data_IF_007905205916
#
_entry.id   IF_007905205916
#
_cell.length_a   1.000
_cell.length_b   1.000
_cell.length_c   1.000
_cell.angle_alpha   90.00
_cell.angle_beta   90.00
_cell.angle_gamma   90.00
#
_symmetry.space_group_name_H-M   'P 1'
#
loop_
_entity.id
_entity.type
_entity.pdbx_description
1 polymer ?
#
# COMPACT_ATOMS: atom_id res chain seq x y z
N UNK A 1 15.42 -10.64 20.11
CA UNK A 1 14.01 -10.41 18.96
C UNK A 1 15.11 -9.93 17.86
N UNK A 2 14.68 -10.24 16.18
CA UNK A 2 15.04 -10.17 15.17
C UNK A 2 14.85 -8.57 14.84
N UNK A 3 16.35 -7.93 14.64
CA UNK A 3 16.27 -6.37 14.51
C UNK A 3 15.49 -6.24 12.19
N UNK A 4 15.03 -7.08 12.15
CA UNK A 4 14.81 -7.27 10.30
C UNK A 4 13.60 -6.47 10.20
N UNK A 5 12.70 -5.70 11.33
CA UNK A 5 11.52 -4.96 10.79
C UNK A 5 12.20 -3.19 10.28
N UNK A 6 13.22 -3.24 11.30
CA UNK A 6 14.06 -1.63 11.39
C UNK A 6 14.37 -1.28 9.66
N UNK A 7 14.65 -1.84 8.75
CA UNK A 7 15.18 -2.14 7.84
C UNK A 7 14.09 -1.54 6.54
N UNK A 8 12.81 -1.83 6.42
CA UNK A 8 11.94 -1.48 6.01
C UNK A 8 11.38 -0.10 6.00
N UNK A 9 11.84 0.70 7.32
CA UNK A 9 11.06 1.85 7.50
C UNK A 9 12.05 3.20 7.62
N UNK A 10 14.01 2.50 7.75
CA UNK A 10 14.49 3.31 7.98
C UNK A 10 14.71 3.91 6.30
N UNK A 11 14.42 3.74 5.19
CA UNK A 11 13.76 4.53 4.50
C UNK A 11 12.46 4.99 4.20
N UNK A 12 12.67 6.30 4.61
CA UNK A 12 10.71 6.80 4.35
C UNK A 12 9.97 6.51 3.54
N UNK A 13 9.05 5.81 3.76
CA UNK A 13 7.35 5.20 3.73
C UNK A 13 7.62 5.61 1.63
N UNK A 14 8.12 3.78 1.34
CA UNK A 14 7.85 4.21 -0.28
C UNK A 14 6.34 5.06 -0.74
N UNK A 15 6.42 5.57 -1.53
CA UNK A 15 5.72 6.13 -2.91
C UNK A 15 4.73 4.75 -3.37
N UNK A 16 3.98 4.33 -2.59
CA UNK A 16 2.39 3.46 -2.94
C UNK A 16 1.95 3.34 -4.08
N UNK A 17 1.51 2.81 -5.16
CA UNK A 17 0.56 2.69 -5.92
C UNK A 17 -0.26 1.86 -5.80
N UNK A 18 -2.07 2.03 -5.80
CA UNK A 18 -2.35 0.94 -6.00
C UNK A 18 -4.14 1.07 -6.71
N UNK A 19 -4.14 0.18 -7.61
CA UNK A 19 -5.25 0.21 -9.09
C UNK A 19 -6.66 0.42 -8.24
N UNK A 20 -7.60 1.41 -8.43
CA UNK A 20 -8.93 1.54 -8.30
C UNK A 20 -9.69 1.57 -9.79
N UNK A 21 -10.13 0.86 -9.97
CA UNK A 21 -11.41 0.45 -11.15
C UNK A 21 -12.59 1.36 -11.26
N UNK A 22 -12.51 2.36 -12.17
CA UNK A 22 -13.76 3.23 -12.61
C UNK A 22 -14.42 3.13 -13.53
N UNK A 23 -14.82 1.01 -13.57
CA UNK A 23 -15.72 0.73 -14.82
C UNK A 23 -16.99 1.76 -15.07
N UNK A 24 -17.47 1.86 -13.67
CA UNK A 24 -18.48 2.82 -13.27
C UNK A 24 -18.94 4.04 -14.44
N UNK A 25 -18.03 4.56 -15.03
CA UNK A 25 -18.38 5.02 -16.03
C UNK A 25 -17.89 5.08 -17.46
N UNK A 26 -18.61 5.64 -18.32
CA UNK A 26 -18.23 5.50 -19.70
C UNK A 26 -16.37 5.33 -19.96
N UNK A 27 -16.49 4.56 -20.82
CA UNK A 27 -15.07 4.36 -20.89
C UNK A 27 -14.12 4.09 -19.77
N UNK A 28 -14.62 3.60 -18.48
CA UNK A 28 -13.28 4.11 -17.53
C UNK A 28 -12.70 3.07 -17.60
N UNK A 29 -11.46 3.34 -16.97
CA UNK A 29 -10.91 2.53 -17.38
C UNK A 29 -9.94 2.23 -15.25
N UNK A 30 -8.91 3.13 -14.72
CA UNK A 30 -8.52 2.73 -13.72
C UNK A 30 -7.57 4.59 -13.16
N UNK A 31 -8.76 4.99 -11.37
CA UNK A 31 -7.72 5.91 -10.60
C UNK A 31 -6.96 4.81 -9.97
N UNK A 32 -5.56 6.03 -9.50
CA UNK A 32 -4.91 5.48 -8.45
C UNK A 32 -5.38 5.50 -6.74
N UNK A 33 -5.56 4.61 -6.00
CA UNK A 33 -5.24 4.60 -4.42
C UNK A 33 -4.04 4.52 -4.08
N UNK A 34 -3.81 6.01 -3.05
CA UNK A 34 -2.31 5.74 -2.30
C UNK A 34 -2.43 5.57 -1.04
N UNK A 35 -2.16 4.06 -0.64
CA UNK A 35 -1.78 2.99 0.60
C UNK A 35 -1.10 4.05 1.71
N UNK A 36 0.18 4.56 1.26
CA UNK A 36 0.52 4.93 2.11
C UNK A 36 -0.14 6.49 2.54
N UNK A 37 -1.05 6.50 4.02
CA UNK A 37 -1.63 7.32 4.67
C UNK A 37 -1.01 7.33 5.75
N UNK A 38 -1.36 8.68 6.60
CA UNK A 38 -0.86 9.00 7.80
C UNK A 38 -1.07 7.80 9.16
N UNK A 39 -2.13 7.05 9.00
CA UNK A 39 -2.94 6.49 9.40
C UNK A 39 -2.36 5.49 9.35
N UNK A 40 -1.74 5.04 8.29
CA UNK A 40 -1.48 3.34 8.12
C UNK A 40 0.23 3.77 8.41
N UNK A 41 0.57 4.93 8.56
CA UNK A 41 2.03 5.37 9.33
C UNK A 41 2.11 5.04 10.73
N UNK A 42 0.95 5.91 11.23
CA UNK A 42 0.58 5.87 12.26
C UNK A 42 0.29 4.05 12.95
N UNK A 43 0.12 3.41 12.65
CA UNK A 43 -0.25 1.83 12.69
C UNK A 43 0.97 1.42 12.43
N UNK A 44 1.73 1.70 11.61
CA UNK A 44 3.38 0.95 11.32
C UNK A 44 3.99 1.05 12.97
N UNK A 45 4.49 2.24 13.27
CA UNK A 45 4.80 2.40 14.14
C UNK A 45 3.83 2.33 15.73
N UNK A 46 2.98 2.04 15.82
CA UNK A 46 2.65 1.29 16.90
C UNK A 46 2.62 -0.18 17.19
N UNK A 47 2.87 -1.05 15.88
CA UNK A 47 3.30 -2.00 15.82
C UNK A 47 4.85 -2.55 16.23
N UNK A 48 5.83 -0.99 15.97
CA UNK A 48 7.05 -1.08 16.24
C UNK A 48 7.47 -0.61 18.20
N UNK A 49 6.48 -0.30 18.59
CA UNK A 49 6.07 0.31 19.76
C UNK A 49 6.44 -0.86 20.97
N UNK A 50 7.27 -0.97 21.30
CA UNK A 50 7.54 -2.66 22.13
C UNK A 50 6.77 -2.33 23.46
N UNK A 51 6.46 -1.25 24.11
CA UNK A 51 5.46 -0.76 25.07
C UNK A 51 3.81 -0.57 24.84
N UNK A 52 3.41 -0.54 23.41
CA UNK A 52 2.23 -0.59 22.68
C UNK A 52 1.28 -1.76 23.42
N UNK A 53 0.32 -1.84 24.00
CA UNK A 53 -0.19 -2.94 23.84
C UNK A 53 -1.04 -3.22 22.96
N UNK A 54 -1.66 -4.41 22.87
CA UNK A 54 -2.24 -4.91 21.64
C UNK A 54 -3.83 -4.19 21.69
N UNK A 55 -4.43 -3.43 22.16
CA UNK A 55 -5.55 -2.35 21.61
C UNK A 55 -5.38 -1.37 21.00
N UNK A 56 -4.24 -0.81 21.45
CA UNK A 56 -3.76 0.34 21.07
C UNK A 56 -3.54 0.20 19.57
N UNK A 57 -2.57 -1.21 19.53
CA UNK A 57 -2.31 -1.53 17.98
C UNK A 57 -3.20 -1.69 16.79
N UNK A 58 -4.53 -2.31 17.89
CA UNK A 58 -5.32 -2.85 16.70
C UNK A 58 -6.27 -1.43 16.86
N UNK A 59 -6.54 -0.53 17.20
CA UNK A 59 -7.49 0.85 17.04
C UNK A 59 -6.66 1.05 16.09
N UNK A 60 -5.37 1.36 16.01
CA UNK A 60 -4.47 2.28 15.39
C UNK A 60 -4.75 1.19 13.68
N UNK A 61 -4.87 -0.14 13.55
CA UNK A 61 -5.03 -0.70 12.35
C UNK A 61 -6.47 -0.70 11.65
N UNK A 62 -7.31 -0.42 12.80
CA UNK A 62 -8.60 0.07 12.61
C UNK A 62 -8.95 0.98 12.25
N UNK A 63 -8.44 2.47 12.26
CA UNK A 63 -8.45 3.93 11.85
C UNK A 63 -7.41 3.45 9.93
N UNK A 64 -6.42 3.47 10.35
CA UNK A 64 -5.73 2.65 8.73
C UNK A 64 -7.00 2.34 7.97
N UNK A 65 -7.10 1.02 8.31
CA UNK A 65 -8.50 0.48 7.33
C UNK A 65 -9.83 1.14 6.82
N UNK A 66 -9.98 1.85 8.13
CA UNK A 66 -10.96 2.78 7.36
C UNK A 66 -10.34 3.40 6.45
N UNK A 67 -9.55 4.29 6.68
CA UNK A 67 -8.83 5.62 5.57
C UNK A 67 -8.96 5.28 4.51
N UNK A 68 -7.97 3.73 4.53
CA UNK A 68 -7.40 3.02 3.06
C UNK A 68 -9.02 3.35 2.64
N UNK A 69 -10.30 2.47 3.03
CA UNK A 69 -11.16 1.98 2.36
C UNK A 69 -12.08 2.94 2.20
N UNK A 70 -11.74 3.92 2.44
CA UNK A 70 -12.53 5.31 2.28
C UNK A 70 -12.25 6.50 0.92
N UNK A 71 -10.35 6.14 0.80
CA UNK A 71 -10.13 6.36 -0.25
C UNK A 71 -9.94 5.52 -1.57
N UNK A 72 -10.01 3.90 -1.40
CA UNK A 72 -10.34 3.05 -2.17
C UNK A 72 -11.53 3.27 -2.70
N UNK A 73 -13.03 3.91 -1.86
CA UNK A 73 -14.26 4.50 -2.42
C UNK A 73 -14.13 5.20 -3.39
N UNK A 74 -13.37 6.35 -3.10
CA UNK A 74 -13.21 7.72 -3.79
C UNK A 74 -12.70 7.68 -4.91
N UNK A 75 -11.43 7.08 -4.66
CA UNK A 75 -10.94 7.23 -6.14
C UNK A 75 -11.87 5.85 -6.92
N UNK A 76 -12.04 5.05 -6.87
CA UNK A 76 -13.38 4.26 -7.41
C UNK A 76 -14.62 5.38 -8.16
N UNK A 77 -15.09 6.32 -7.48
CA UNK A 77 -15.73 6.94 -7.50
C UNK A 77 -14.88 8.47 -8.70
N UNK A 78 -13.86 7.99 -8.87
CA UNK A 78 -13.30 9.21 -9.71
C UNK A 78 -12.81 10.72 -8.97
N UNK A 79 -13.18 10.38 -7.91
CA UNK A 79 -12.70 11.04 -7.11
C UNK A 79 -11.26 11.52 -6.55
N UNK A 80 -10.00 10.50 -7.41
CA UNK A 80 -8.53 10.44 -6.84
C UNK A 80 -8.14 11.57 -7.24
N UNK A 81 -7.01 11.86 -6.89
CA UNK A 81 -6.16 13.13 -7.80
C UNK A 81 -5.03 12.70 -9.02
N UNK A 82 -4.78 11.54 -8.93
CA UNK A 82 -3.78 10.93 -9.90
C UNK A 82 -4.03 11.21 -11.02
N UNK A 83 -5.33 10.85 -11.46
CA UNK A 83 -5.45 10.93 -13.03
C UNK A 83 -5.87 12.30 -13.20
N UNK A 84 -6.88 13.18 -12.14
CA UNK A 84 -6.97 14.88 -12.75
C UNK A 84 -5.55 15.27 -12.54
N UNK A 85 -4.14 15.28 -12.01
CA UNK A 85 -3.58 16.06 -12.37
C UNK A 85 -2.86 15.16 -13.42
N UNK A 86 -2.89 14.58 -13.38
CA UNK A 86 -2.25 13.85 -14.98
C UNK A 86 -2.93 14.27 -16.32
N UNK A 87 -4.00 14.28 -16.21
CA UNK A 87 -5.01 15.23 -17.39
C UNK A 87 -4.82 16.73 -17.46
N UNK A 88 -4.55 17.25 -16.04
CA UNK A 88 -4.10 18.78 -16.27
C UNK A 88 -2.98 18.83 -16.83
N UNK A 89 -2.31 18.35 -16.16
CA UNK A 89 -0.56 18.11 -17.08
C UNK A 89 -0.38 17.59 -18.65
N UNK A 90 -1.31 16.98 -18.68
CA UNK A 90 -1.59 16.52 -20.13
C UNK A 90 -2.23 17.34 -21.07
N UNK A 91 -2.95 18.55 -20.66
CA UNK A 91 -3.88 19.48 -21.12
C UNK A 91 -2.91 20.90 -21.72
N UNK A 92 -2.13 21.03 -21.00
CA UNK A 92 -1.07 21.74 -21.80
C UNK A 92 -0.73 22.06 -23.21
N UNK A 93 -1.18 23.43 -23.60
CA UNK A 93 -0.84 23.38 -25.26
C UNK A 93 0.30 24.14 -25.68
N UNK A 94 1.01 23.69 -27.22
CA UNK A 94 2.42 24.71 -27.04
C UNK A 94 2.93 25.77 -27.23
N UNK A 95 3.98 26.00 -26.35
CA UNK A 95 4.32 27.35 -25.84
C UNK A 95 4.01 27.72 -24.21
N UNK A 96 2.83 26.87 -23.62
CA UNK A 96 2.92 26.99 -22.38
C UNK A 96 3.48 26.60 -21.64
N UNK A 97 3.97 27.68 -20.72
CA UNK A 97 5.13 26.82 -19.52
C UNK A 97 4.26 25.90 -18.57
N UNK A 98 4.86 24.99 -18.22
CA UNK A 98 4.69 23.88 -17.07
C UNK A 98 4.59 24.70 -15.77
N UNK A 99 3.16 24.36 -15.20
CA UNK A 99 2.79 25.29 -13.94
C UNK A 99 3.76 24.48 -12.87
N UNK A 100 3.96 25.17 -11.82
CA UNK A 100 5.21 25.33 -11.01
C UNK A 100 4.69 24.09 -9.71
N UNK A 101 3.57 23.80 -9.69
CA UNK A 101 2.96 22.71 -9.21
C UNK A 101 3.72 20.91 -9.52
N UNK A 102 3.88 20.99 -11.32
CA UNK A 102 4.21 19.96 -11.71
C UNK A 102 6.02 20.27 -12.17
N UNK A 103 6.41 21.59 -11.24
CA UNK A 103 8.00 21.54 -11.68
C UNK A 103 8.67 20.75 -9.79
N UNK A 104 7.75 21.16 -9.26
CA UNK A 104 7.91 20.85 -7.52
C UNK A 104 8.51 19.63 -7.43
N UNK A 105 9.31 19.54 -7.00
CA UNK A 105 10.62 17.89 -6.85
C UNK A 105 9.78 17.07 -5.91
N UNK A 106 8.94 17.54 -5.11
CA UNK A 106 8.09 16.95 -4.49
C UNK A 106 6.55 16.41 -5.44
N UNK A 107 6.30 16.46 -6.06
CA UNK A 107 5.40 16.29 -7.08
C UNK A 107 5.84 15.32 -7.98
N UNK A 108 6.87 14.95 -8.04
CA UNK A 108 7.64 14.55 -9.35
C UNK A 108 8.36 13.31 -8.12
N UNK A 109 8.83 13.65 -7.03
CA UNK A 109 8.74 12.05 -6.06
C UNK A 109 7.24 11.37 -5.70
N UNK A 110 6.52 12.35 -5.37
CA UNK A 110 5.08 11.41 -5.42
C UNK A 110 4.70 10.95 -6.47
N UNK A 111 4.88 11.03 -7.53
CA UNK A 111 4.58 10.23 -8.87
C UNK A 111 5.94 9.27 -9.10
N UNK A 112 6.60 9.04 -8.25
CA UNK A 112 7.62 7.55 -8.03
C UNK A 112 7.40 6.38 -7.44
N UNK A 113 6.72 5.44 -8.26
CA UNK A 113 5.74 4.30 -7.62
C UNK A 113 7.09 3.26 -7.46
N UNK A 114 7.67 3.70 -6.20
CA UNK A 114 8.41 2.51 -5.55
C UNK A 114 7.59 1.12 -5.60
N UNK A 115 6.61 1.21 -4.54
CA UNK A 115 5.75 -0.17 -4.39
C UNK A 115 4.34 -0.14 -5.43
N UNK A 116 4.45 -0.67 -6.78
CA UNK A 116 3.19 -0.82 -7.51
C UNK A 116 2.74 -2.36 -6.76
N UNK A 117 1.23 -1.91 -6.92
CA UNK A 117 0.60 -2.98 -6.18
C UNK A 117 -0.68 -3.42 -7.21
N UNK A 118 -1.40 -4.56 -7.07
CA UNK A 118 -2.49 -4.53 -7.39
C UNK A 118 -3.11 -5.84 -7.25
N UNK A 119 -4.27 -5.72 -6.82
CA UNK A 119 -5.57 -7.31 -6.04
C UNK A 119 -6.35 -7.72 -7.26
N UNK A 120 -6.18 -8.83 -7.38
CA UNK A 120 -7.51 -9.34 -7.97
C UNK A 120 -8.14 -10.25 -7.06
N UNK A 121 -8.66 -10.45 -6.73
CA UNK A 121 -9.95 -11.44 -6.05
C UNK A 121 -10.60 -12.50 -6.42
N UNK A 122 -10.09 -13.36 -6.70
CA UNK A 122 -10.73 -14.67 -7.57
C UNK A 122 -10.37 -16.16 -6.91
N UNK A 123 -11.49 -17.24 -6.52
CA UNK A 123 -11.13 -18.71 -6.57
C UNK A 123 -11.05 -19.00 -8.19
N UNK A 124 -10.71 -18.45 -8.86
CA UNK A 124 -9.99 -19.16 -10.40
C UNK A 124 -9.10 -18.32 -10.55
N UNK A 125 -8.38 -17.92 -9.89
CA UNK A 125 -6.97 -17.27 -10.51
C UNK A 125 -5.84 -17.27 -8.93
N UNK A 126 -5.00 -18.54 -9.28
CA UNK A 126 -4.41 -18.67 -7.86
C UNK A 126 -2.72 -17.49 -8.06
N UNK A 127 -2.33 -16.22 -9.00
CA UNK A 127 -1.47 -15.90 -8.87
C UNK A 127 -1.58 -15.17 -10.00
N UNK A 128 -0.82 -13.99 -10.82
CA UNK A 128 -0.50 -12.91 -11.36
C UNK A 128 0.91 -12.35 -10.79
N UNK A 129 1.44 -11.78 -11.92
CA UNK A 129 2.58 -10.77 -11.29
C UNK A 129 2.65 -9.65 -12.80
N UNK A 130 3.53 -8.52 -12.42
CA UNK A 130 3.60 -7.68 -13.30
C UNK A 130 5.04 -7.03 -12.46
N UNK A 131 6.07 -6.84 -13.71
CA UNK A 131 7.03 -5.75 -13.54
C UNK A 131 7.13 -4.44 -12.66
N UNK A 132 8.30 -4.26 -12.04
CA UNK A 132 8.33 -3.44 -11.53
C UNK A 132 7.87 -1.60 -12.26
N UNK A 133 7.51 -0.96 -12.12
CA UNK A 133 7.36 0.32 -12.78
C UNK A 133 9.04 1.50 -12.67
N UNK A 134 9.77 1.40 -11.65
CA UNK A 134 10.29 1.80 -11.43
C UNK A 134 12.25 0.90 -11.40
N UNK A 135 13.32 1.20 -11.03
CA UNK A 135 14.49 0.71 -11.48
C UNK A 135 14.55 -0.34 -10.38
N UNK A 136 14.63 0.81 -9.00
CA UNK A 136 14.57 0.40 -7.75
C UNK A 136 13.53 -0.14 -6.97
N UNK A 137 12.45 -0.76 -7.84
CA UNK A 137 10.86 -0.58 -7.73
C UNK A 137 10.42 -2.27 -7.25
N UNK A 138 9.29 -2.18 -6.98
CA UNK A 138 8.59 -3.55 -6.66
C UNK A 138 7.73 -3.59 -7.18
N UNK A 139 7.55 -4.72 -8.36
CA UNK A 139 5.86 -5.16 -8.83
C UNK A 139 5.31 -5.99 -7.99
N UNK A 140 3.67 -6.06 -7.41
CA UNK A 140 3.62 -6.48 -5.65
C UNK A 140 1.97 -6.86 -6.78
N UNK A 141 1.83 -8.08 -6.80
CA UNK A 141 0.44 -9.04 -6.82
C UNK A 141 0.10 -9.49 -6.20
N UNK A 142 -1.01 -9.39 -5.69
CA UNK A 142 -1.70 -10.51 -4.80
C UNK A 142 -3.05 -10.71 -4.46
N UNK A 143 -3.55 -11.80 -5.40
CA UNK A 143 -4.66 -12.32 -5.26
C UNK A 143 -5.31 -12.94 -3.58
N UNK A 144 -6.37 -12.36 -3.57
CA UNK A 144 -7.18 -12.98 -2.07
C UNK A 144 -7.74 -13.95 -2.45
N UNK A 145 -7.88 -15.16 -1.65
CA UNK A 145 -9.12 -16.28 -2.00
C UNK A 145 -9.17 -16.32 -0.23
N UNK A 146 -10.58 -17.14 -0.29
CA UNK A 146 -11.40 -17.82 0.63
C UNK A 146 -10.38 -17.74 1.67
N UNK A 147 -9.36 -18.80 1.55
CA UNK A 147 -8.45 -19.51 2.71
C UNK A 147 -6.92 -18.80 2.76
N UNK A 148 -6.25 -18.33 1.58
CA UNK A 148 -5.33 -18.19 1.40
C UNK A 148 -4.98 -16.63 0.86
N UNK A 149 -3.72 -15.65 0.76
CA UNK A 149 -3.16 -14.58 0.06
C UNK A 149 -2.04 -15.32 -0.69
N UNK A 150 -2.01 -14.73 -1.65
CA UNK A 150 -0.67 -15.11 -2.54
C UNK A 150 0.29 -13.69 -2.58
N UNK A 151 1.23 -13.40 -2.30
CA UNK A 151 2.13 -11.82 -2.37
C UNK A 151 2.68 -12.34 -3.47
N UNK A 152 2.99 -12.31 -5.13
CA UNK A 152 3.79 -12.66 -6.22
C UNK A 152 4.78 -10.87 -6.61
N UNK A 153 6.22 -10.97 -5.90
CA UNK A 153 7.00 -9.91 -6.16
C UNK A 153 7.67 -10.13 -7.17
N UNK A 154 8.06 -8.89 -8.00
CA UNK A 154 9.14 -8.85 -8.89
C UNK A 154 9.57 -7.57 -8.74
N UNK A 155 11.04 -7.93 -8.70
CA UNK A 155 11.50 -6.69 -8.67
C UNK A 155 13.41 -7.08 -9.62
N UNK A 156 13.96 -5.46 -10.43
CA UNK A 156 14.88 -5.58 -11.01
C UNK A 156 16.32 -5.69 -10.04
N UNK A 157 15.87 -5.55 -8.86
CA UNK A 157 16.90 -5.57 -8.06
C UNK A 157 17.27 -7.23 -7.01
N UNK A 158 17.77 -7.31 -6.18
CA UNK A 158 17.89 -8.97 -5.58
C UNK A 158 17.21 -8.99 -4.07
N UNK A 159 16.68 -7.64 -3.79
CA UNK A 159 15.96 -7.11 -2.76
C UNK A 159 14.63 -7.99 -2.45
N UNK A 160 13.78 -8.90 -3.29
CA UNK A 160 12.88 -9.34 -3.44
C UNK A 160 12.47 -10.25 -2.50
N UNK A 161 13.56 -11.18 -1.96
CA UNK A 161 13.87 -11.88 -0.24
C UNK A 161 13.27 -11.14 0.85
N UNK A 162 14.32 -10.13 1.09
CA UNK A 162 13.38 -9.26 1.92
C UNK A 162 11.98 -8.92 2.25
N UNK A 163 11.65 -7.95 0.84
CA UNK A 163 10.66 -7.88 1.45
C UNK A 163 9.42 -8.99 1.32
N UNK A 164 9.42 -9.98 0.75
CA UNK A 164 8.93 -11.55 1.02
C UNK A 164 8.99 -11.71 2.61
N UNK A 165 10.51 -11.56 2.97
CA UNK A 165 10.12 -11.98 4.70
C UNK A 165 9.22 -10.85 5.48
N UNK A 166 9.65 -9.74 4.96
CA UNK A 166 8.74 -8.27 5.80
C UNK A 166 7.00 -8.83 5.62
N UNK A 167 6.60 -9.15 4.18
CA UNK A 167 5.08 -9.10 4.47
C UNK A 167 4.85 -10.80 4.81
N UNK A 168 5.75 -11.32 5.30
CA UNK A 168 4.85 -12.48 5.73
C UNK A 168 4.83 -12.13 7.76
N UNK A 169 5.84 -11.61 7.89
CA UNK A 169 6.11 -11.08 9.69
C UNK A 169 4.95 -10.16 9.91
N UNK A 170 4.78 -9.36 8.74
CA UNK A 170 2.99 -8.29 9.01
C UNK A 170 2.42 -8.89 9.20
N UNK A 171 2.07 -10.04 7.60
CA UNK A 171 1.05 -10.62 7.94
C UNK A 171 0.40 -11.57 9.16
N UNK A 172 2.06 -12.60 9.76
CA UNK A 172 1.88 -12.93 10.94
C UNK A 172 1.57 -12.20 11.79
N UNK A 173 1.85 -10.93 12.29
CA UNK A 173 1.62 -10.08 12.83
C UNK A 173 0.36 -9.79 13.32
N UNK A 174 -0.33 -9.34 12.19
CA UNK A 174 -2.17 -9.05 12.08
C UNK A 174 -2.57 -10.13 12.46
N UNK A 175 -2.33 -11.12 12.16
CA UNK A 175 -3.19 -12.67 12.62
C UNK A 175 -3.31 -12.76 14.25
N UNK A 176 -2.06 -12.30 15.02
CA UNK A 176 -1.87 -12.75 16.10
C UNK A 176 -3.21 -11.57 16.88
N UNK A 177 -2.86 -10.13 16.38
CA UNK A 177 -3.52 -9.34 16.72
C UNK A 177 -4.91 -8.93 16.72
N UNK A 178 -5.18 -10.29 15.34
CA UNK A 178 -6.26 -10.35 15.45
C UNK A 178 -7.26 -10.82 16.32
N UNK A 179 -6.04 -12.37 16.84
CA UNK A 179 -6.62 -13.67 17.88
C UNK A 179 -6.83 -13.24 18.98
N UNK A 180 -5.42 -12.38 19.43
CA UNK A 180 -5.98 -11.06 20.80
C UNK A 180 -7.26 -10.70 20.62
N UNK A 181 -7.76 -10.37 19.68
CA UNK A 181 -9.21 -9.25 19.74
C UNK A 181 -10.43 -10.47 19.83
N UNK A 182 -10.11 -11.42 19.40
CA UNK A 182 -11.12 -12.60 19.50
C UNK A 182 -11.23 -12.97 20.31
N UNK A 183 -10.40 -12.94 21.71
CA UNK A 183 -10.02 -13.34 23.01
C UNK A 183 -9.31 -15.21 22.84
N UNK A 184 -9.19 -15.16 21.57
CA UNK A 184 -8.01 -16.64 21.03
C UNK A 184 -5.96 -16.40 21.74
N UNK A 185 -5.65 -15.16 22.07
CA UNK A 185 -4.25 -15.05 22.21
C UNK A 185 -4.41 -15.05 24.05
N UNK A 186 -3.69 -15.58 24.40
CA UNK A 186 -2.85 -15.34 25.62
C UNK A 186 -3.58 -14.13 26.75
N UNK A 187 -4.06 -14.49 27.37
CA UNK A 187 -5.03 -12.74 28.56
C UNK A 187 -4.01 -11.96 28.71
N UNK A 188 -2.17 -11.78 28.93
CA UNK A 188 -1.49 -11.06 29.59
C UNK A 188 -0.79 -11.69 28.37
N UNK A 189 0.24 -10.93 27.60
CA UNK A 189 1.38 -10.50 27.06
C UNK A 189 2.12 -9.34 26.58
N UNK A 190 2.34 -8.62 27.56
CA UNK A 190 3.41 -7.57 27.45
C UNK A 190 4.87 -8.34 27.01
N UNK A 191 5.09 -8.64 25.94
CA UNK A 191 6.67 -8.83 25.81
C UNK A 191 7.92 -7.67 25.56
#
# INVERSE_FOLDING_TARGET
MSSHTLDVLEYHGYVTWEVAQTRKYRLGRTEVIRPSSIEALEWCKAMENDEADWRGRLERFQLAVEAHLAYAKDASEGKGIDRHLLGLRLSLKPGEELPTLFQDPVYKESTRWILATSNLPSENFYGFGFGAVEPEGFGLAYPINKDFMRFTITTPTSSSVRLKNCLKEAADDILKMMDVNKGKGPATVKL
#
